data_IF_593582129807
#
_entry.id   IF_593582129807
#
_cell.length_a   1.000
_cell.length_b   1.000
_cell.length_c   1.000
_cell.angle_alpha   90.00
_cell.angle_beta   90.00
_cell.angle_gamma   90.00
#
_symmetry.space_group_name_H-M   'P 1'
#
loop_
_entity.id
_entity.type
_entity.pdbx_description
1 polymer ?
#
# COMPACT_ATOMS: atom_id res chain seq x y z
N UNK A 1 -8.65 -9.33 4.35
CA UNK A 1 -8.45 -8.65 5.74
C UNK A 1 -7.65 -7.41 5.66
N UNK A 2 -8.44 -6.70 6.36
CA UNK A 2 -8.24 -4.97 6.78
C UNK A 2 -8.50 -3.80 6.29
N UNK A 3 -9.95 -3.97 6.20
CA UNK A 3 -10.69 -2.66 5.90
C UNK A 3 -10.97 -2.14 7.33
N UNK A 4 -10.70 -0.46 7.58
CA UNK A 4 -10.54 0.30 8.85
C UNK A 4 -10.01 -0.46 9.74
N UNK A 5 -8.83 0.19 9.31
CA UNK A 5 -7.18 0.21 11.63
C UNK A 5 -6.70 1.56 11.41
N UNK A 6 -6.49 1.32 12.57
CA UNK A 6 -5.90 2.95 12.61
C UNK A 6 -4.00 2.44 12.30
N UNK A 7 -3.84 2.28 11.26
CA UNK A 7 -2.52 2.34 10.20
C UNK A 7 -1.96 3.43 10.28
N UNK A 8 -0.84 3.40 10.45
CA UNK A 8 0.22 4.84 10.09
C UNK A 8 1.50 4.19 9.51
N UNK A 9 1.97 5.41 8.52
CA UNK A 9 3.56 5.03 7.92
C UNK A 9 4.76 5.20 9.41
N UNK A 10 5.61 4.52 8.78
CA UNK A 10 6.89 4.67 9.52
C UNK A 10 7.08 6.16 10.34
N UNK A 11 7.60 6.53 10.89
CA UNK A 11 7.67 8.13 11.49
C UNK A 11 8.88 8.59 10.58
N UNK A 12 9.02 9.72 9.43
CA UNK A 12 9.82 10.40 9.34
C UNK A 12 10.40 9.59 7.85
N UNK A 13 9.60 8.48 7.45
CA UNK A 13 9.23 7.70 6.20
C UNK A 13 7.93 8.12 5.38
N UNK A 14 7.91 9.08 4.40
CA UNK A 14 6.63 9.05 3.13
C UNK A 14 6.89 8.28 2.67
N UNK A 15 7.62 6.87 2.15
CA UNK A 15 7.26 6.00 1.54
C UNK A 15 6.22 5.08 1.92
N UNK A 16 5.14 4.44 0.95
CA UNK A 16 4.29 3.66 1.61
C UNK A 16 5.46 2.04 1.44
N UNK A 17 6.00 1.55 2.27
CA UNK A 17 6.69 0.85 2.98
C UNK A 17 6.05 -0.26 2.91
N UNK A 18 4.63 -0.66 3.91
CA UNK A 18 3.92 -1.43 4.23
C UNK A 18 3.52 -2.62 3.02
N UNK A 19 3.85 -2.09 1.68
CA UNK A 19 3.94 -2.83 0.45
C UNK A 19 5.04 -3.73 -0.04
N UNK A 20 6.03 -2.89 0.55
CA UNK A 20 7.46 -3.77 0.30
C UNK A 20 7.26 -5.26 1.18
N UNK A 21 6.30 -5.33 2.37
CA UNK A 21 6.40 -6.26 2.86
C UNK A 21 5.68 -7.69 1.74
N UNK A 22 4.92 -7.13 1.34
CA UNK A 22 3.95 -7.94 0.44
C UNK A 22 4.73 -8.46 -1.17
N UNK A 23 5.67 -7.67 -1.54
CA UNK A 23 6.19 -8.44 -2.40
C UNK A 23 6.96 -9.71 -2.68
N UNK A 24 7.08 -10.29 -1.62
CA UNK A 24 7.38 -11.77 -1.88
C UNK A 24 6.25 -12.52 -1.83
N UNK A 25 4.85 -11.97 -1.36
CA UNK A 25 3.82 -12.84 -1.56
C UNK A 25 3.15 -13.01 -2.83
N UNK A 26 3.43 -14.12 -3.40
CA UNK A 26 3.27 -14.67 -4.57
C UNK A 26 1.97 -14.77 -4.86
N UNK A 27 1.22 -15.09 -3.96
CA UNK A 27 -0.24 -15.96 -3.95
C UNK A 27 -1.26 -14.35 -3.90
N UNK A 28 -0.15 -13.09 -3.51
CA UNK A 28 -1.39 -12.27 -3.02
C UNK A 28 -2.32 -11.20 -4.26
N UNK A 29 -3.58 -11.78 -4.27
CA UNK A 29 -3.84 -11.26 -5.36
C UNK A 29 -4.86 -9.73 -4.97
N UNK A 30 -5.53 -9.51 -3.88
CA UNK A 30 -5.73 -8.45 -3.20
C UNK A 30 -4.88 -7.78 -1.96
N UNK A 31 -5.50 -6.62 -2.14
CA UNK A 31 -4.63 -5.91 -1.06
C UNK A 31 -6.04 -4.74 -0.59
N UNK A 32 -6.21 -4.84 0.67
CA UNK A 32 -7.12 -3.86 1.05
C UNK A 32 -6.71 -3.29 2.34
N UNK A 33 -6.43 -1.53 2.13
CA UNK A 33 -5.77 -0.89 3.54
C UNK A 33 -6.50 0.40 3.45
N UNK A 34 -8.10 0.57 2.60
CA UNK A 34 -8.69 1.63 3.14
C UNK A 34 -9.25 1.99 4.14
N UNK A 35 -9.42 3.06 4.43
CA UNK A 35 -9.49 3.58 6.11
C UNK A 35 -8.26 3.50 6.92
N UNK A 36 -7.53 4.03 6.50
CA UNK A 36 -6.48 4.08 7.46
C UNK A 36 -5.63 5.54 7.46
N UNK A 37 -4.79 5.37 8.67
CA UNK A 37 -4.11 6.73 8.67
C UNK A 37 -2.81 6.84 7.97
N UNK A 38 -2.78 6.46 7.08
CA UNK A 38 -1.62 6.71 6.08
C UNK A 38 -1.24 7.83 5.27
N UNK A 39 -0.16 8.44 5.80
CA UNK A 39 0.25 9.36 5.03
C UNK A 39 1.33 9.31 4.18
N UNK A 40 1.88 8.77 2.99
CA UNK A 40 2.68 8.14 2.28
C UNK A 40 2.55 8.90 0.90
N UNK A 41 3.54 8.75 -0.04
CA UNK A 41 3.71 9.02 -1.44
C UNK A 41 4.03 7.76 -1.54
N UNK A 42 2.95 7.03 -2.92
CA UNK A 42 3.10 6.27 -4.08
C UNK A 42 4.51 6.49 -5.11
N UNK A 43 5.61 5.78 -4.36
CA UNK A 43 6.62 5.88 -5.19
C UNK A 43 6.65 5.31 -6.68
N UNK A 44 7.20 5.54 -7.67
CA UNK A 44 6.98 4.61 -8.89
C UNK A 44 7.67 3.09 -8.71
N UNK A 45 8.74 2.68 -7.95
CA UNK A 45 8.74 1.64 -7.10
C UNK A 45 7.68 0.75 -6.99
N UNK A 46 6.56 0.93 -7.35
CA UNK A 46 5.32 0.11 -7.48
C UNK A 46 5.32 -0.89 -7.85
N UNK A 47 6.14 -1.10 -9.25
CA UNK A 47 6.32 -1.88 -10.02
C UNK A 47 6.78 -3.26 -9.82
N UNK A 48 7.53 -3.49 -8.41
CA UNK A 48 8.08 -4.96 -7.89
C UNK A 48 7.48 -5.77 -6.36
N UNK A 49 5.82 -4.60 -6.78
CA UNK A 49 4.07 -5.50 -5.79
C UNK A 49 4.30 -6.92 -6.95
N UNK A 50 4.21 -7.74 -6.24
CA UNK A 50 3.96 -8.92 -6.74
C UNK A 50 3.23 -9.00 -7.92
N UNK A 51 3.39 -9.91 -8.75
CA UNK A 51 3.35 -10.11 -10.22
C UNK A 51 1.32 -10.97 -10.65
N UNK A 52 1.04 -11.03 -9.40
CA UNK A 52 -0.27 -11.83 -8.72
C UNK A 52 -1.37 -10.59 -8.21
N UNK A 53 -1.10 -9.92 -7.92
CA UNK A 53 -2.18 -8.53 -7.27
C UNK A 53 -2.55 -7.78 -8.22
N UNK A 54 -4.09 -8.38 -8.23
CA UNK A 54 -5.04 -7.69 -9.49
C UNK A 54 -5.92 -6.69 -8.50
N UNK A 55 -5.91 -7.01 -7.27
CA UNK A 55 -7.07 -5.60 -6.51
C UNK A 55 -6.09 -4.87 -5.57
N UNK A 56 -5.60 -3.78 -5.33
CA UNK A 56 -5.63 -2.72 -4.25
C UNK A 56 -6.45 -1.53 -4.08
N UNK A 57 -6.99 -1.49 -2.64
CA UNK A 57 -8.01 -0.68 -2.12
C UNK A 57 -7.29 0.22 -1.31
N UNK A 58 -6.31 1.77 -1.47
CA UNK A 58 -5.96 2.56 -0.63
C UNK A 58 -6.79 3.50 -0.12
N UNK A 59 -8.42 3.72 -0.77
CA UNK A 59 -9.29 4.67 -0.63
C UNK A 59 -9.29 5.14 1.10
N UNK A 60 -9.54 6.96 0.94
CA UNK A 60 -10.19 7.15 2.36
C UNK A 60 -8.42 7.06 3.36
N UNK A 61 -7.27 7.37 2.73
CA UNK A 61 -5.68 7.40 3.43
C UNK A 61 -5.68 9.04 2.86
N UNK A 62 -4.03 9.07 2.94
CA UNK A 62 -3.82 10.22 2.78
C UNK A 62 -2.52 9.89 1.78
N UNK A 63 -2.80 9.51 0.74
CA UNK A 63 -1.98 8.94 -0.55
C UNK A 63 -1.38 9.80 -1.89
N UNK A 64 -0.30 10.50 -1.90
CA UNK A 64 0.11 11.27 -2.75
C UNK A 64 0.58 10.65 -3.96
N UNK A 65 1.12 11.23 -5.12
CA UNK A 65 2.08 10.53 -5.66
C UNK A 65 1.16 9.72 -7.35
N UNK A 66 2.09 9.39 -8.59
CA UNK A 66 1.70 9.07 -9.03
C UNK A 66 1.08 7.41 -9.25
N UNK A 67 -0.20 6.83 -10.24
CA UNK A 67 0.03 5.62 -10.19
C UNK A 67 0.34 5.44 -11.97
N UNK A 68 1.74 4.03 -11.66
CA UNK A 68 2.20 3.81 -12.89
C UNK A 68 1.57 2.79 -13.22
#
# INVERSE_FOLDING_TARGET
FTKGNMLTNVPGNRELSILTSFTRCRMLEELYLSQNLLNSILSASFGNLTTTLSKLDLSSNQIEGTIP
#
